data_IF_757269494239
#
_entry.id   IF_757269494239
#
_cell.length_a   1.000
_cell.length_b   1.000
_cell.length_c   1.000
_cell.angle_alpha   90.00
_cell.angle_beta   90.00
_cell.angle_gamma   90.00
#
_symmetry.space_group_name_H-M   'P 1'
#
loop_
_entity.id
_entity.type
_entity.pdbx_description
1 polymer ?
#
# COMPACT_ATOMS: atom_id res chain seq x y z
N UNK A 1 -7.40 12.34 41.03
CA UNK A 1 -6.87 10.85 40.58
C UNK A 1 -8.41 10.38 39.76
N UNK A 2 -8.22 11.10 38.14
CA UNK A 2 -8.79 10.27 37.42
C UNK A 2 -8.23 10.29 36.15
N UNK A 3 -6.80 9.10 35.58
CA UNK A 3 -6.25 8.95 34.20
C UNK A 3 -7.27 8.25 33.84
N UNK A 4 -8.17 8.29 32.90
CA UNK A 4 -9.12 7.85 31.93
C UNK A 4 -8.64 7.81 30.29
N UNK A 5 -8.11 6.48 29.93
CA UNK A 5 -8.09 5.37 29.12
C UNK A 5 -7.91 6.50 27.85
N UNK A 6 -6.60 6.27 27.75
CA UNK A 6 -5.78 6.04 26.51
C UNK A 6 -5.99 5.13 25.27
N UNK A 7 -7.12 5.34 24.90
CA UNK A 7 -7.65 4.34 23.63
C UNK A 7 -6.89 4.36 22.71
N UNK A 8 -5.99 3.40 22.38
CA UNK A 8 -5.72 3.11 21.38
C UNK A 8 -6.80 3.19 19.89
N UNK A 9 -6.54 4.34 19.51
CA UNK A 9 -7.17 4.41 18.14
C UNK A 9 -5.92 4.50 17.28
N UNK A 10 -6.42 3.59 16.39
CA UNK A 10 -5.46 3.41 14.92
C UNK A 10 -5.16 4.84 14.34
N UNK A 11 -3.97 5.26 14.38
CA UNK A 11 -3.85 6.19 13.18
C UNK A 11 -4.87 7.35 12.56
N UNK A 12 -5.37 8.42 12.56
CA UNK A 12 -6.43 8.82 11.62
C UNK A 12 -6.05 9.23 10.03
N UNK A 13 -6.39 9.22 9.35
CA UNK A 13 -6.09 9.26 7.72
C UNK A 13 -4.91 10.45 7.82
N UNK A 14 -4.94 11.27 8.22
CA UNK A 14 -3.78 12.27 8.04
C UNK A 14 -2.27 11.74 8.92
N UNK A 15 -2.23 11.15 9.46
CA UNK A 15 -1.11 10.32 10.67
C UNK A 15 -0.78 9.19 9.29
N UNK A 16 -1.77 8.33 9.26
CA UNK A 16 -1.26 7.23 7.33
C UNK A 16 -0.75 7.95 6.33
N UNK A 17 -1.03 9.26 6.20
CA UNK A 17 -0.72 10.07 4.74
C UNK A 17 0.88 10.62 5.29
N UNK A 18 0.66 11.17 6.69
CA UNK A 18 2.22 11.85 6.89
C UNK A 18 3.39 10.97 7.00
N UNK A 19 3.12 9.62 7.63
CA UNK A 19 3.88 8.42 7.68
C UNK A 19 4.45 7.35 6.26
N UNK A 20 3.26 7.55 5.48
CA UNK A 20 3.78 7.32 4.10
C UNK A 20 4.53 8.32 3.42
N UNK A 21 4.46 9.51 3.96
CA UNK A 21 5.30 10.76 2.86
C UNK A 21 6.34 10.70 3.42
N UNK A 22 6.63 10.55 4.79
CA UNK A 22 7.94 10.63 5.52
C UNK A 22 8.54 9.31 5.79
N UNK A 23 8.17 8.04 5.52
CA UNK A 23 8.55 6.56 6.44
C UNK A 23 8.50 5.75 5.48
N UNK A 24 9.73 5.15 4.70
CA UNK A 24 9.34 4.28 3.54
C UNK A 24 8.91 2.93 3.78
N UNK A 25 8.88 2.34 5.01
CA UNK A 25 8.49 1.31 5.68
C UNK A 25 7.18 1.28 5.81
N UNK A 26 5.96 2.37 5.56
CA UNK A 26 4.79 2.81 5.89
C UNK A 26 4.61 2.69 4.02
N UNK A 27 5.07 3.22 3.60
CA UNK A 27 4.81 2.95 1.88
C UNK A 27 4.70 1.90 2.00
N UNK A 28 5.55 0.96 1.96
CA UNK A 28 6.00 -0.61 2.01
C UNK A 28 5.21 -1.47 2.16
N UNK A 29 4.50 -0.62 3.80
CA UNK A 29 3.49 -1.46 4.12
C UNK A 29 2.05 -1.41 3.30
N UNK A 30 1.51 -0.54 3.08
CA UNK A 30 0.80 0.12 2.52
C UNK A 30 0.38 -0.61 1.07
N UNK A 31 1.57 -0.51 -0.06
CA UNK A 31 1.83 -1.18 -1.16
C UNK A 31 1.31 -2.86 -0.74
N UNK A 32 1.86 -3.66 0.36
CA UNK A 32 2.04 -4.80 0.43
C UNK A 32 0.32 -5.30 1.17
N UNK A 33 -0.17 -4.36 1.34
CA UNK A 33 -1.08 -4.57 1.82
C UNK A 33 -2.61 -4.22 0.70
N UNK A 34 -2.09 -3.25 -0.02
CA UNK A 34 -3.29 -3.42 -1.02
C UNK A 34 -2.79 -4.32 -2.26
N UNK A 35 -1.73 -5.11 -2.49
CA UNK A 35 -1.24 -6.01 -2.94
C UNK A 35 -2.25 -7.10 -2.80
N UNK A 36 -2.00 -7.72 -1.25
CA UNK A 36 -2.84 -8.45 -0.49
C UNK A 36 -4.43 -8.68 -0.75
N UNK A 37 -5.02 -7.38 -0.93
CA UNK A 37 -6.54 -7.12 -1.42
C UNK A 37 -6.82 -7.99 -2.81
N UNK A 38 -5.49 -7.65 -3.54
CA UNK A 38 -6.03 -8.64 -4.98
C UNK A 38 -6.01 -9.85 -5.05
N UNK A 39 -7.33 -10.38 -5.73
CA UNK A 39 -7.59 -11.88 -5.85
C UNK A 39 -6.31 -12.54 -6.63
N UNK A 40 -6.39 -13.47 -6.42
CA UNK A 40 -5.19 -14.79 -7.23
C UNK A 40 -5.49 -14.43 -8.23
N UNK A 41 -6.48 -14.17 -9.20
CA UNK A 41 -6.85 -14.19 -10.54
C UNK A 41 -5.96 -12.63 -11.07
N UNK A 42 -6.50 -11.82 -10.15
CA UNK A 42 -6.20 -10.76 -10.21
C UNK A 42 -4.69 -10.22 -10.68
N UNK A 43 -3.69 -10.61 -9.66
CA UNK A 43 -2.56 -10.80 -9.04
C UNK A 43 -1.32 -11.39 -10.52
N UNK A 44 -2.39 -12.67 -10.80
CA UNK A 44 -2.15 -13.71 -11.92
C UNK A 44 -1.80 -12.48 -13.54
N UNK A 45 -3.09 -12.15 -13.75
CA UNK A 45 -3.41 -11.68 -14.66
C UNK A 45 -2.60 -10.08 -14.95
N UNK A 46 -2.24 -9.23 -13.60
CA UNK A 46 -1.97 -7.66 -13.44
C UNK A 46 -3.35 -7.04 -13.89
N UNK A 47 -4.81 -7.40 -13.64
CA UNK A 47 -5.80 -6.75 -14.25
C UNK A 47 -6.57 -6.93 -13.39
N UNK A 48 -8.01 -5.96 -13.45
CA UNK A 48 -8.68 -5.95 -11.95
C UNK A 48 -10.10 -6.29 -12.64
N UNK A 49 -9.75 -6.94 -12.85
CA UNK A 49 -11.37 -6.99 -14.06
C UNK A 49 -12.35 -8.38 -13.16
N UNK A 50 -12.06 -8.83 -12.44
CA UNK A 50 -12.24 -9.16 -11.07
C UNK A 50 -13.03 -8.26 -10.39
N UNK A 51 -14.02 -7.86 -10.58
CA UNK A 51 -14.12 -6.72 -9.55
C UNK A 51 -14.82 -6.61 -8.00
N UNK A 52 -13.79 -6.87 -7.14
CA UNK A 52 -14.39 -6.92 -5.90
C UNK A 52 -14.05 -5.45 -5.37
N UNK A 53 -13.43 -4.42 -6.27
CA UNK A 53 -13.16 -3.18 -6.36
C UNK A 53 -12.13 -3.31 -4.84
N UNK A 54 -11.04 -3.72 -4.69
CA UNK A 54 -10.36 -3.92 -3.44
C UNK A 54 -8.87 -3.65 -4.20
N UNK A 55 -7.78 -3.30 -3.65
CA UNK A 55 -6.64 -3.23 -3.93
C UNK A 55 -6.24 -1.64 -4.97
N UNK A 56 -5.08 -2.21 -6.06
CA UNK A 56 -5.00 -1.47 -6.78
C UNK A 56 -6.11 -1.15 -8.05
N UNK A 57 -6.29 0.24 -8.42
CA UNK A 57 -6.78 0.56 -9.52
C UNK A 57 -6.34 -0.39 -10.97
N UNK A 58 -7.02 -0.37 -12.32
CA UNK A 58 -6.59 -0.98 -13.85
C UNK A 58 -5.58 -0.14 -13.65
N UNK A 59 -4.88 1.16 -13.83
CA UNK A 59 -4.36 2.10 -14.30
C UNK A 59 -2.83 1.39 -13.52
N UNK A 60 -3.09 1.57 -12.17
CA UNK A 60 -1.84 0.90 -11.34
C UNK A 60 -1.63 -0.10 -11.21
N UNK A 61 -2.82 -1.70 -11.91
CA UNK A 61 -2.18 -2.62 -11.19
C UNK A 61 -1.24 -3.45 -11.57
N UNK A 62 -0.94 -3.32 -12.91
CA UNK A 62 0.46 -3.59 -13.65
C UNK A 62 2.07 -3.68 -13.09
N UNK A 63 1.70 -1.93 -12.84
CA UNK A 63 3.33 -1.69 -12.53
C UNK A 63 3.39 -1.69 -10.36
N UNK A 64 2.13 -1.53 -9.71
CA UNK A 64 2.25 -1.53 -8.39
C UNK A 64 2.39 -3.27 -8.32
N UNK A 65 2.04 -4.41 -8.92
CA UNK A 65 2.01 -5.57 -8.83
C UNK A 65 3.41 -6.06 -8.91
N UNK A 66 4.13 -5.39 -10.36
CA UNK A 66 5.49 -5.92 -10.31
C UNK A 66 6.51 -5.70 -9.33
N UNK A 67 5.65 -4.32 -8.90
CA UNK A 67 6.86 -3.69 -7.64
C UNK A 67 6.78 -4.32 -6.70
N UNK A 68 5.65 -5.00 -6.41
CA UNK A 68 5.28 -5.36 -4.85
C UNK A 68 6.15 -7.14 -5.06
N UNK A 69 5.89 -8.01 -6.33
CA UNK A 69 6.70 -9.22 -6.29
C UNK A 69 8.10 -9.14 -6.33
N UNK A 70 8.44 -7.72 -6.95
CA UNK A 70 9.94 -7.51 -6.80
C UNK A 70 10.43 -7.18 -5.58
N UNK A 71 9.57 -6.64 -4.56
CA UNK A 71 10.18 -6.55 -3.36
C UNK A 71 9.76 -7.76 -2.32
N UNK A 72 8.68 -8.57 -2.96
CA UNK A 72 8.80 -9.93 -1.56
C UNK A 72 9.73 -10.80 -1.82
N UNK A 73 10.26 -10.62 -3.49
CA UNK A 73 11.97 -11.70 -4.33
C UNK A 73 13.26 -10.77 -3.55
N UNK A 74 13.24 -9.71 -3.58
CA UNK A 74 14.78 -9.22 -2.93
C UNK A 74 14.20 -8.38 -2.24
N UNK A 75 13.29 -8.18 -1.16
CA UNK A 75 13.33 -7.44 -0.01
C UNK A 75 13.79 -6.25 0.36
N UNK A 76 14.18 -5.13 -0.72
CA UNK A 76 14.49 -3.93 -1.03
C UNK A 76 13.74 -3.28 -2.19
N UNK A 77 13.73 -2.07 -2.20
CA UNK A 77 13.20 -1.45 -3.37
C UNK A 77 13.94 0.34 -3.16
N UNK A 78 14.58 0.43 -4.48
CA UNK A 78 14.94 1.07 -4.66
C UNK A 78 14.62 2.99 -4.26
N UNK A 79 15.31 3.98 -4.07
CA UNK A 79 14.70 5.40 -3.61
C UNK A 79 13.51 5.50 -4.91
N UNK A 80 13.88 5.78 -6.19
CA UNK A 80 13.11 5.79 -6.95
C UNK A 80 12.01 4.77 -7.14
N UNK A 81 12.01 3.75 -7.16
CA UNK A 81 10.66 3.12 -6.90
C UNK A 81 9.74 2.95 -6.10
N UNK A 82 10.94 3.76 -4.57
CA UNK A 82 9.78 4.49 -3.01
C UNK A 82 8.89 5.71 -3.33
N UNK A 83 9.65 6.62 -4.28
CA UNK A 83 9.44 8.06 -4.53
C UNK A 83 7.98 7.35 -5.84
N UNK A 84 8.43 6.66 -6.83
CA UNK A 84 7.33 6.34 -7.31
C UNK A 84 5.64 5.71 -6.34
N UNK A 85 5.62 4.87 -5.76
CA UNK A 85 4.95 4.40 -5.19
C UNK A 85 4.30 4.81 -4.25
N UNK A 86 4.71 6.03 -3.59
CA UNK A 86 4.41 6.84 -2.55
C UNK A 86 3.44 8.03 -3.26
N UNK A 87 3.52 8.53 -4.18
CA UNK A 87 2.70 9.36 -5.19
C UNK A 87 1.39 8.45 -5.71
N UNK A 88 1.68 6.68 -5.64
CA UNK A 88 0.49 6.36 -5.99
C UNK A 88 -0.52 5.83 -5.06
N UNK A 89 0.26 5.23 -3.39
CA UNK A 89 -0.44 4.66 -2.42
C UNK A 89 -1.22 5.62 -2.04
N UNK A 90 -0.82 7.33 -1.79
CA UNK A 90 -1.80 8.59 -0.77
C UNK A 90 -2.83 8.88 -1.68
N UNK A 91 -2.93 8.01 -2.89
CA UNK A 91 -4.55 7.64 -3.75
C UNK A 91 -5.46 6.94 -2.57
N UNK A 92 -5.24 6.07 -2.03
CA UNK A 92 -5.91 4.89 -1.35
C UNK A 92 -5.75 5.22 0.11
N UNK A 93 -5.41 6.00 0.98
CA UNK A 93 -5.26 6.39 2.18
C UNK A 93 -6.70 6.72 2.18
#
# INVERSE_FOLDING_TARGET
>A
MTAVNHLSRGPAREDIDARIKSEDGYAIAALLQLYTWQTADEQAYKTTDAQNGMGFSKSDAYVLSDISKFYLDKEYLTDKQIIFIRGKILKYS
#
